data_IF_551441639641
#
_entry.id   IF_551441639641
#
_cell.length_a   1.000
_cell.length_b   1.000
_cell.length_c   1.000
_cell.angle_alpha   90.00
_cell.angle_beta   90.00
_cell.angle_gamma   90.00
#
_symmetry.space_group_name_H-M   'P 1'
#
loop_
_entity.id
_entity.type
_entity.pdbx_description
1 polymer ?
#
# COMPACT_ATOMS: atom_id res chain seq x y z
N UNK A 1 15.94 17.68 3.89
CA UNK A 1 16.50 18.08 2.53
C UNK A 1 15.38 17.02 2.26
N UNK A 2 14.81 17.40 0.86
CA UNK A 2 13.97 16.05 0.40
C UNK A 2 13.99 14.70 0.12
N UNK A 3 15.32 14.69 -0.30
CA UNK A 3 15.98 12.81 0.09
C UNK A 3 15.78 12.61 1.12
N UNK A 4 15.86 13.18 2.58
CA UNK A 4 15.76 12.38 3.66
C UNK A 4 14.34 11.77 4.04
N UNK A 5 13.53 12.71 3.41
CA UNK A 5 11.61 11.69 4.05
C UNK A 5 11.98 10.79 3.07
N UNK A 6 12.34 10.68 1.15
CA UNK A 6 12.07 9.44 0.82
C UNK A 6 12.32 8.43 1.18
N UNK A 7 14.45 8.71 1.91
CA UNK A 7 14.56 8.16 2.58
C UNK A 7 13.85 7.02 3.76
N UNK A 8 13.75 7.48 4.27
CA UNK A 8 13.06 7.20 5.89
C UNK A 8 11.87 6.28 5.47
N UNK A 9 11.14 6.65 3.99
CA UNK A 9 9.69 6.08 3.29
C UNK A 9 10.47 4.34 2.37
N UNK A 10 11.33 4.37 1.84
CA UNK A 10 12.15 3.48 1.30
C UNK A 10 12.67 2.58 2.52
N UNK A 11 13.25 2.68 4.06
CA UNK A 11 13.47 2.17 4.84
C UNK A 11 12.13 0.99 5.20
N UNK A 12 11.07 1.96 5.69
CA UNK A 12 10.21 1.51 6.27
C UNK A 12 9.35 0.50 5.28
N UNK A 13 9.57 0.84 3.60
CA UNK A 13 9.00 -0.45 2.82
C UNK A 13 10.16 -1.64 3.03
N UNK A 14 11.66 -1.44 3.68
CA UNK A 14 12.36 -2.51 3.19
C UNK A 14 11.81 -3.30 4.70
N UNK A 15 11.46 -3.12 5.28
CA UNK A 15 10.87 -3.63 6.67
C UNK A 15 9.71 -4.30 6.71
N UNK A 16 8.87 -4.76 5.16
CA UNK A 16 7.74 -5.34 5.31
C UNK A 16 7.98 -6.73 5.39
N UNK A 17 7.22 -7.34 5.77
CA UNK A 17 7.69 -8.91 6.39
C UNK A 17 6.31 -9.47 6.00
N UNK A 18 5.95 -10.90 6.29
CA UNK A 18 5.02 -12.01 6.35
C UNK A 18 3.63 -11.58 7.18
N UNK A 19 4.63 -10.91 8.25
CA UNK A 19 3.24 -10.47 9.21
C UNK A 19 2.24 -9.31 8.47
N UNK A 20 2.23 -8.33 7.86
CA UNK A 20 1.86 -7.17 7.44
C UNK A 20 0.78 -7.83 6.20
N UNK A 21 0.39 -6.19 6.62
CA UNK A 21 -0.99 -6.14 4.81
C UNK A 21 -1.04 -5.03 4.63
N UNK A 22 -0.30 -5.02 3.62
CA UNK A 22 -0.17 -4.17 2.84
C UNK A 22 -1.27 -3.72 1.33
N UNK A 23 -2.19 -2.54 2.10
CA UNK A 23 -2.81 -1.73 1.36
C UNK A 23 -2.40 -0.65 0.33
N UNK A 24 -3.25 -1.10 -0.96
CA UNK A 24 -2.87 0.09 -2.29
C UNK A 24 -4.16 0.43 -2.42
N UNK A 25 -4.37 1.91 -2.38
CA UNK A 25 -5.13 2.81 -2.46
C UNK A 25 -5.04 3.49 -3.78
N UNK A 26 -5.90 3.56 -5.16
CA UNK A 26 -5.90 4.02 -6.02
C UNK A 26 -7.22 5.36 -6.16
N UNK A 27 -6.36 6.81 -5.88
CA UNK A 27 -7.24 7.90 -5.84
C UNK A 27 -7.29 8.04 -7.15
N UNK A 28 -8.68 8.28 -7.40
CA UNK A 28 -9.65 8.82 -8.40
C UNK A 28 -10.49 9.96 -8.03
N UNK A 29 -11.15 10.87 -9.17
CA UNK A 29 -11.67 11.94 -8.92
C UNK A 29 -13.09 12.02 -8.37
N UNK A 30 -13.51 10.57 -8.11
CA UNK A 30 -15.03 10.20 -8.25
C UNK A 30 -15.31 9.03 -6.64
N UNK A 31 -14.15 7.69 -6.98
CA UNK A 31 -14.53 6.85 -6.40
C UNK A 31 -12.85 6.33 -5.99
N UNK A 32 -12.65 6.60 -5.04
CA UNK A 32 -11.40 5.52 -4.59
C UNK A 32 -11.53 4.17 -4.27
N UNK A 33 -10.28 3.36 -5.00
CA UNK A 33 -10.42 1.96 -4.84
C UNK A 33 -9.54 1.40 -3.77
N UNK A 34 -9.70 0.88 -2.96
CA UNK A 34 -8.78 -0.05 -1.69
C UNK A 34 -8.35 -1.66 -2.58
N UNK A 35 -7.11 -1.78 -2.03
CA UNK A 35 -7.01 -3.16 -2.51
C UNK A 35 -6.13 -3.95 -1.88
N UNK A 36 -6.28 -4.58 -0.58
CA UNK A 36 -5.20 -5.86 0.02
C UNK A 36 -4.72 -6.66 -0.41
N UNK A 37 -2.86 -6.45 0.14
CA UNK A 37 -2.08 -7.64 -0.97
C UNK A 37 -1.46 -8.24 0.71
N UNK A 38 -1.06 -9.46 0.55
CA UNK A 38 0.31 -9.73 1.15
C UNK A 38 1.97 -9.03 0.85
N UNK A 39 2.85 -9.56 1.75
CA UNK A 39 4.20 -9.21 1.69
C UNK A 39 4.80 -9.71 0.10
N UNK A 40 3.68 -10.76 -0.59
CA UNK A 40 4.12 -11.26 -1.84
C UNK A 40 3.39 -10.60 -3.03
N UNK A 41 2.53 -9.77 -2.90
CA UNK A 41 1.72 -9.10 -3.67
C UNK A 41 0.68 -9.91 -4.20
N UNK A 42 0.35 -11.00 -3.28
CA UNK A 42 -1.20 -12.02 -3.27
C UNK A 42 -2.27 -11.08 -3.10
N UNK A 43 -3.08 -10.94 -3.84
CA UNK A 43 -4.75 -10.01 -3.26
C UNK A 43 -5.64 -11.12 -2.64
N UNK A 44 -5.97 -10.23 -1.51
CA UNK A 44 -6.78 -10.93 -0.50
C UNK A 44 -8.52 -10.23 -1.17
N UNK A 45 -9.14 -11.33 -1.93
CA UNK A 45 -10.71 -10.94 -2.12
C UNK A 45 -10.81 -9.83 -3.36
N UNK A 46 -11.52 -9.31 -3.37
CA UNK A 46 -11.79 -8.59 -4.58
C UNK A 46 -11.88 -6.82 -4.13
N UNK A 47 -10.49 -6.02 -5.07
CA UNK A 47 -10.65 -4.42 -4.59
C UNK A 47 -12.02 -4.21 -4.56
N UNK A 48 -12.03 -3.13 -3.53
CA UNK A 48 -13.26 -2.34 -2.59
C UNK A 48 -13.64 -1.29 -2.93
N UNK A 49 -14.59 -0.47 -3.51
CA UNK A 49 -14.67 1.13 -3.71
C UNK A 49 -14.93 1.81 -2.18
N UNK A 50 -13.82 3.00 -2.07
CA UNK A 50 -14.28 3.68 -0.54
C UNK A 50 -15.12 4.15 -0.34
N UNK A 51 -15.88 4.10 0.09
CA UNK A 51 -17.37 5.02 0.00
C UNK A 51 -16.98 6.11 1.44
#
# INVERSE_FOLDING_TARGET
MKFEMQDQQNQRIARISSSHLIIGVDIAQHHHVARAVNYRGIAFGKPQALQ
#
